data_IF_425048318048
#
_entry.id   IF_425048318048
#
_cell.length_a   1.000
_cell.length_b   1.000
_cell.length_c   1.000
_cell.angle_alpha   90.00
_cell.angle_beta   90.00
_cell.angle_gamma   90.00
#
_symmetry.space_group_name_H-M   'P 1'
#
loop_
_entity.id
_entity.type
_entity.pdbx_description
1 polymer ?
#
# COMPACT_ATOMS: atom_id res chain seq x y z
N UNK A 1 -3.88 -0.58 9.70
CA UNK A 1 -3.93 -1.67 10.14
C UNK A 1 -4.75 -2.99 9.44
N UNK A 2 -6.09 -2.47 8.92
CA UNK A 2 -6.74 -3.43 8.38
C UNK A 2 -6.65 -3.48 6.69
N UNK A 3 -6.23 -2.35 5.99
CA UNK A 3 -5.80 -2.28 4.48
C UNK A 3 -4.18 -3.59 4.50
N UNK A 4 -3.72 -3.60 5.59
CA UNK A 4 -2.55 -4.35 5.54
C UNK A 4 -2.80 -5.80 5.92
N UNK A 5 -3.38 -6.26 6.56
CA UNK A 5 -4.30 -7.71 6.85
C UNK A 5 -4.80 -7.57 5.44
N UNK A 6 -5.68 -7.05 4.89
CA UNK A 6 -6.79 -7.57 3.79
C UNK A 6 -5.45 -8.01 2.42
N UNK A 7 -4.30 -6.91 2.28
CA UNK A 7 -3.33 -7.34 1.75
C UNK A 7 -2.22 -8.59 1.63
N UNK A 8 -2.08 -8.82 3.09
CA UNK A 8 -1.64 -10.04 3.70
C UNK A 8 -2.67 -11.31 3.05
N UNK A 9 -3.89 -11.38 3.80
CA UNK A 9 -4.79 -12.09 3.31
C UNK A 9 -4.70 -12.77 1.84
N UNK A 10 -5.05 -11.46 0.92
CA UNK A 10 -4.46 -11.94 -0.58
C UNK A 10 -3.26 -12.57 -0.81
N UNK A 11 -1.77 -11.84 -0.48
CA UNK A 11 -1.05 -13.04 -0.29
C UNK A 11 -1.19 -14.59 -0.34
N UNK A 12 -1.43 -14.66 0.92
CA UNK A 12 -1.80 -15.89 1.63
C UNK A 12 -2.83 -16.87 0.11
N UNK A 13 -4.00 -16.20 -0.28
CA UNK A 13 -4.84 -16.85 -1.10
C UNK A 13 -4.30 -16.78 -2.62
N UNK A 14 -3.53 -15.77 -3.24
CA UNK A 14 -3.42 -15.93 -4.54
C UNK A 14 -1.69 -15.31 -4.59
N UNK A 15 -0.81 -16.28 -4.17
CA UNK A 15 0.86 -15.73 -4.04
C UNK A 15 1.05 -15.43 -5.46
N UNK A 16 1.74 -14.19 -5.49
CA UNK A 16 2.54 -13.81 -7.24
C UNK A 16 3.80 -13.73 -7.03
N UNK A 17 4.30 -13.57 -8.01
CA UNK A 17 6.19 -13.19 -7.92
C UNK A 17 6.26 -11.80 -8.82
N UNK A 18 6.88 -10.79 -8.72
CA UNK A 18 7.51 -9.68 -9.36
C UNK A 18 8.64 -10.34 -10.12
N UNK A 19 8.26 -10.35 -11.20
CA UNK A 19 9.48 -11.04 -12.35
C UNK A 19 9.76 -10.58 -13.07
N UNK A 20 9.64 -8.80 -12.81
CA UNK A 20 10.06 -7.42 -13.63
C UNK A 20 11.69 -6.92 -13.34
N UNK A 21 11.85 -7.80 -11.99
CA UNK A 21 13.15 -7.36 -11.59
C UNK A 21 14.32 -7.38 -11.94
N UNK A 22 15.24 -6.58 -12.26
CA UNK A 22 16.91 -6.60 -12.97
C UNK A 22 17.56 -7.76 -11.69
N UNK A 23 18.46 -8.38 -12.47
CA UNK A 23 19.47 -8.47 -11.77
C UNK A 23 20.98 -7.55 -12.07
N UNK A 24 21.25 -6.97 -10.80
CA UNK A 24 21.72 -5.43 -10.71
C UNK A 24 23.42 -5.53 -10.15
N UNK A 25 23.96 -5.31 -10.79
CA UNK A 25 25.39 -5.46 -10.31
C UNK A 25 25.60 -4.01 -10.35
N UNK A 26 25.84 -3.63 -8.81
CA UNK A 26 25.75 -2.03 -8.34
C UNK A 26 27.40 -1.80 -8.31
N UNK A 27 27.19 -0.91 -9.29
CA UNK A 27 28.36 0.01 -9.94
C UNK A 27 28.60 1.02 -9.07
N UNK A 28 27.23 1.67 -8.78
CA UNK A 28 26.70 3.27 -8.74
C UNK A 28 26.35 3.25 -7.38
N UNK A 29 26.49 4.24 -6.59
CA UNK A 29 25.55 4.70 -5.47
C UNK A 29 24.05 4.68 -5.61
N UNK A 30 23.40 4.60 -6.22
CA UNK A 30 21.91 4.55 -6.75
C UNK A 30 21.64 3.09 -7.04
N UNK A 31 22.17 2.13 -7.96
CA UNK A 31 22.06 0.64 -7.96
C UNK A 31 22.72 0.00 -6.79
N UNK A 32 23.11 0.29 -5.75
CA UNK A 32 23.29 0.13 -4.16
C UNK A 32 22.13 0.24 -3.58
N UNK A 33 21.48 1.36 -4.05
CA UNK A 33 20.21 1.68 -2.86
C UNK A 33 19.00 0.92 -3.54
N UNK A 34 19.28 0.54 -5.07
CA UNK A 34 18.25 -0.26 -5.33
C UNK A 34 17.64 -1.64 -4.89
N UNK A 35 20.11 -2.25 -5.30
CA UNK A 35 19.66 -3.43 -4.29
C UNK A 35 19.63 -3.69 -2.82
N UNK A 36 19.31 -2.76 -1.96
CA UNK A 36 19.21 -2.71 -0.85
C UNK A 36 17.87 -2.58 -1.01
N UNK A 37 16.95 -2.37 -1.51
CA UNK A 37 15.74 -2.41 -1.44
C UNK A 37 15.04 -3.58 -2.11
N UNK A 38 15.80 -4.02 -2.87
CA UNK A 38 15.46 -5.17 -3.24
C UNK A 38 15.71 -6.62 -2.49
N UNK A 39 16.50 -6.66 -1.54
CA UNK A 39 17.15 -7.44 0.18
C UNK A 39 16.00 -6.77 0.68
N UNK A 40 15.58 -5.82 1.17
CA UNK A 40 14.74 -5.41 2.28
C UNK A 40 13.14 -6.25 2.03
N UNK A 41 12.22 -5.92 0.48
CA UNK A 41 11.69 -6.41 -0.09
C UNK A 41 11.43 -7.43 -1.08
N UNK A 42 10.99 -8.42 -0.06
CA UNK A 42 10.80 -9.71 -1.05
C UNK A 42 10.10 -9.95 -2.10
N UNK A 43 10.23 -10.17 -3.74
CA UNK A 43 9.93 -10.56 -4.65
C UNK A 43 8.41 -11.07 -4.82
N UNK A 44 7.97 -11.60 -3.92
CA UNK A 44 6.77 -12.71 -3.19
C UNK A 44 6.06 -11.17 -3.27
N UNK A 45 4.54 -11.76 -3.28
CA UNK A 45 3.47 -10.90 -3.04
C UNK A 45 3.57 -9.50 -3.79
N UNK A 46 3.45 -9.38 -4.92
CA UNK A 46 3.34 -8.05 -5.61
C UNK A 46 2.00 -7.51 -5.63
N UNK A 47 0.88 -8.36 -6.10
CA UNK A 47 -0.63 -8.01 -5.80
C UNK A 47 -1.42 -7.82 -5.10
N UNK A 48 -2.11 -6.91 -3.96
CA UNK A 48 -2.16 -5.41 -4.32
C UNK A 48 -0.76 -5.21 -3.72
N UNK A 49 -0.39 -3.54 -4.17
CA UNK A 49 0.48 -3.50 -3.73
C UNK A 49 -0.08 -2.29 -2.22
N UNK A 50 0.82 -3.36 -0.94
CA UNK A 50 0.40 -2.74 0.10
C UNK A 50 1.07 -1.67 0.45
N UNK A 51 2.02 -1.03 -0.48
CA UNK A 51 2.66 0.23 -0.59
C UNK A 51 1.90 1.21 -0.73
N UNK A 52 1.15 1.37 -1.86
CA UNK A 52 0.09 2.08 -2.51
C UNK A 52 -1.05 2.21 -1.54
N UNK A 53 -1.39 0.78 -1.41
CA UNK A 53 -2.65 1.19 -0.28
C UNK A 53 -2.85 1.69 1.18
N UNK A 54 -1.27 1.51 1.65
CA UNK A 54 -1.21 2.71 2.82
C UNK A 54 -0.79 3.72 2.64
N UNK A 55 -0.26 4.19 1.72
CA UNK A 55 0.06 5.69 1.00
C UNK A 55 -1.21 6.37 1.05
N UNK A 56 -2.21 5.58 0.48
CA UNK A 56 -3.08 6.15 -0.13
C UNK A 56 -4.39 5.98 1.08
N UNK A 57 -4.15 5.06 2.11
CA UNK A 57 -5.14 5.85 3.55
C UNK A 57 -4.01 6.75 4.36
N UNK A 58 -2.97 6.32 4.77
CA UNK A 58 -1.93 7.78 5.37
C UNK A 58 -2.71 9.10 4.95
N UNK A 59 -2.56 9.70 3.28
CA UNK A 59 -3.37 10.53 2.64
C UNK A 59 -4.70 10.86 3.13
N UNK A 60 -5.54 10.07 2.73
CA UNK A 60 -7.38 9.91 3.66
C UNK A 60 -7.25 10.62 4.81
N UNK A 61 -6.29 10.11 5.95
CA UNK A 61 -6.49 10.74 7.26
C UNK A 61 -5.78 12.30 7.49
N UNK A 62 -4.87 12.68 6.39
CA UNK A 62 -4.48 13.52 6.60
C UNK A 62 -4.57 14.46 5.63
N UNK A 63 -5.29 14.25 4.90
CA UNK A 63 -5.54 15.39 3.51
C UNK A 63 -5.90 16.96 3.64
N UNK A 64 -6.63 17.17 5.07
CA UNK A 64 -7.18 18.38 5.21
C UNK A 64 -6.74 18.94 6.65
N UNK A 65 -5.40 18.40 6.97
CA UNK A 65 -4.55 18.46 7.67
C UNK A 65 -3.04 19.94 7.45
N UNK A 66 -3.57 20.51 6.82
CA UNK A 66 -2.65 21.79 6.16
C UNK A 66 -1.59 21.63 5.15
N UNK A 67 -0.17 21.43 6.32
CA UNK A 67 0.89 21.15 5.58
C UNK A 67 1.26 19.75 5.49
N UNK A 68 0.53 19.06 6.81
CA UNK A 68 0.54 17.71 6.75
C UNK A 68 0.35 16.94 6.09
N UNK A 69 -1.03 16.98 5.69
CA UNK A 69 -1.95 16.76 4.46
C UNK A 69 -1.56 16.89 3.25
N UNK A 70 -0.46 18.36 2.98
CA UNK A 70 0.14 18.31 1.61
C UNK A 70 1.55 17.40 1.15
N UNK A 71 2.29 17.30 2.30
CA UNK A 71 3.16 16.77 2.62
C UNK A 71 2.83 14.69 2.53
N UNK A 72 1.92 14.36 3.12
CA UNK A 72 1.37 12.83 2.80
C UNK A 72 1.12 12.60 1.02
N UNK A 73 0.26 14.08 0.76
CA UNK A 73 -0.33 13.62 -0.45
C UNK A 73 1.55 13.82 -1.61
N UNK A 74 2.00 14.31 -1.25
CA UNK A 74 3.39 14.62 -2.30
C UNK A 74 4.05 12.73 -2.03
N UNK A 75 4.32 12.61 -0.73
CA UNK A 75 4.85 11.11 -0.40
C UNK A 75 3.98 9.86 -0.85
N UNK A 76 2.29 10.23 -1.05
CA UNK A 76 1.94 9.12 -1.68
C UNK A 76 1.95 9.16 -3.64
N UNK A 77 2.31 10.40 -3.98
CA UNK A 77 2.98 10.16 -5.20
C UNK A 77 4.04 9.25 -5.76
N UNK A 78 5.27 10.04 -4.88
CA UNK A 78 6.19 10.00 -4.49
C UNK A 78 6.54 8.01 -4.72
N UNK A 79 5.75 7.37 -3.59
CA UNK A 79 5.86 5.91 -3.27
C UNK A 79 5.21 5.45 -4.44
N UNK A 80 4.07 5.55 -5.10
CA UNK A 80 3.65 5.19 -6.50
C UNK A 80 4.11 4.69 -7.43
N UNK A 81 5.46 6.33 -7.62
CA UNK A 81 6.45 6.73 -8.82
C UNK A 81 7.71 5.69 -8.39
N UNK A 82 8.13 5.69 -7.38
CA UNK A 82 9.24 4.98 -6.60
C UNK A 82 9.35 3.24 -7.05
N UNK A 83 7.71 2.91 -6.46
CA UNK A 83 7.68 1.46 -6.47
C UNK A 83 7.77 0.79 -8.20
N UNK A 84 7.22 1.57 -9.10
CA UNK A 84 7.49 1.23 -10.58
C UNK A 84 8.49 1.64 -11.38
N UNK A 85 9.12 2.42 -10.93
CA UNK A 85 10.61 2.78 -11.13
C UNK A 85 11.72 1.91 -10.84
N UNK A 86 11.28 1.74 -9.71
CA UNK A 86 12.20 0.32 -8.64
C UNK A 86 12.36 -1.07 -9.12
N UNK A 87 10.89 -1.25 -10.49
CA UNK A 87 10.48 -2.60 -10.75
C UNK A 87 10.30 -3.48 -9.72
N UNK A 88 9.31 -2.78 -8.48
CA UNK A 88 8.98 -3.58 -7.61
C UNK A 88 6.99 -3.95 -7.33
N UNK A 89 6.66 -2.91 -8.24
CA UNK A 89 5.26 -3.22 -8.71
C UNK A 89 4.77 -2.83 -9.98
N UNK A 90 4.30 -3.69 -10.80
CA UNK A 90 3.85 -3.30 -11.83
C UNK A 90 2.39 -2.20 -12.36
N UNK A 91 1.72 -1.48 -12.92
CA UNK A 91 0.83 -0.70 -12.81
C UNK A 91 -0.53 -1.13 -12.59
N UNK A 92 -0.73 -2.42 -12.08
CA UNK A 92 -1.88 -3.85 -12.22
C UNK A 92 -1.84 -3.98 -10.33
N UNK A 93 -0.94 -3.66 -10.13
CA UNK A 93 -0.34 -3.95 -8.49
C UNK A 93 -0.88 -2.32 -7.79
N UNK A 94 -0.57 -1.54 -8.34
CA UNK A 94 -0.42 -0.04 -7.79
C UNK A 94 -1.98 0.24 -7.99
N UNK A 95 -2.84 -0.15 -9.28
CA UNK A 95 -4.49 0.17 -9.23
C UNK A 95 -5.16 -0.86 -8.22
N UNK A 96 -4.34 -2.09 -8.26
CA UNK A 96 -4.71 -2.68 -6.73
C UNK A 96 -5.04 -2.50 -5.64
N UNK A 97 -3.77 -2.14 -5.06
CA UNK A 97 -3.62 -1.22 -4.13
C UNK A 97 -4.44 0.13 -3.39
N UNK A 98 -4.81 0.88 -4.38
CA UNK A 98 -5.65 1.71 -4.43
C UNK A 98 -6.77 1.32 -4.29
N UNK A 99 -7.38 0.58 -4.84
CA UNK A 99 -8.67 -0.36 -4.69
C UNK A 99 -8.99 -0.85 -3.72
N UNK A 100 -7.46 -1.67 -3.05
CA UNK A 100 -8.18 -2.02 -1.55
C UNK A 100 -8.18 -0.68 -0.73
N UNK A 101 -7.40 0.39 -1.02
CA UNK A 101 -7.50 1.21 -0.14
C UNK A 101 -9.11 1.96 0.00
N UNK A 102 -9.83 2.32 -0.98
CA UNK A 102 -10.69 2.63 -1.53
C UNK A 102 -11.95 1.50 -0.66
N UNK A 103 -11.90 0.06 -0.91
CA UNK A 103 -12.70 -0.86 -0.10
C UNK A 103 -12.51 -0.68 1.42
N UNK A 104 -11.47 -0.50 1.79
CA UNK A 104 -11.13 -0.18 3.19
C UNK A 104 -11.91 0.85 3.69
N UNK A 105 -11.85 1.66 3.13
CA UNK A 105 -12.39 3.18 3.97
C UNK A 105 -13.98 3.69 3.56
N UNK A 106 -13.71 3.11 2.14
CA UNK A 106 -15.76 3.55 2.14
C UNK A 106 -16.37 2.19 2.20
N UNK A 107 -16.08 1.02 2.64
CA UNK A 107 -17.19 -0.29 3.13
C UNK A 107 -16.65 -0.55 4.17
N UNK A 108 -14.85 -1.20 4.34
CA UNK A 108 -14.96 -2.47 5.79
C UNK A 108 -15.45 -1.06 6.77
N UNK A 109 -14.56 -0.27 6.71
CA UNK A 109 -14.31 1.04 7.95
C UNK A 109 -15.77 1.55 8.43
N UNK A 110 -16.64 2.33 7.75
CA UNK A 110 -17.77 2.58 8.06
C UNK A 110 -18.76 1.11 8.91
N UNK A 111 -18.42 -0.07 8.14
CA UNK A 111 -19.26 -1.08 8.69
C UNK A 111 -19.03 -1.34 10.23
N UNK A 112 -17.70 -1.41 9.95
CA UNK A 112 -17.03 -1.86 11.44
C UNK A 112 -17.15 -0.64 12.76
N UNK A 113 -17.28 0.41 12.52
CA UNK A 113 -18.13 1.60 13.12
C UNK A 113 -19.50 1.63 13.76
N UNK A 114 -20.29 1.15 12.03
CA UNK A 114 -21.58 1.13 12.38
C UNK A 114 -22.05 0.12 13.45
N UNK A 115 -21.20 -1.36 13.50
CA UNK A 115 -21.88 -2.39 14.23
C UNK A 115 -20.95 -2.26 15.57
N UNK A 116 -19.64 -1.44 16.06
CA UNK A 116 -19.18 -1.14 17.62
C UNK A 116 -20.36 -0.51 17.89
N UNK A 117 -21.12 0.90 17.33
CA UNK A 117 -21.75 1.22 18.06
C UNK A 117 -23.15 0.98 18.47
N UNK A 118 -23.64 -0.32 17.76
CA UNK A 118 -24.42 -1.04 18.12
C UNK A 118 -24.60 -2.08 19.39
N UNK A 119 -23.31 -2.71 18.83
CA UNK A 119 -22.58 -3.31 20.83
C UNK A 119 -22.54 -2.50 21.99
N UNK A 120 -22.87 -0.72 21.70
CA UNK A 120 -22.75 -0.17 22.90
C UNK A 120 -23.99 0.73 23.27
N UNK A 121 -24.82 0.03 22.13
CA UNK A 121 -25.90 1.16 22.31
C UNK A 121 -26.96 0.31 23.30
N UNK A 122 -27.78 0.77 24.66
CA UNK A 122 -28.12 0.13 25.74
C UNK A 122 -29.44 0.07 25.69
N UNK A 123 -29.49 0.58 24.46
CA UNK A 123 -31.21 0.37 24.10
C UNK A 123 -31.68 -0.75 23.05
N UNK A 124 -30.75 -1.76 22.70
CA UNK A 124 -31.18 -3.01 22.25
C UNK A 124 -30.97 -3.73 22.99
#
# INVERSE_FOLDING_TARGET
FIVKSLCILTFILLPSVVSIREDIVPRTFYEKLIMLTYKMDNPYNGFPSSHVACAVVAYHYTNNKGFIGKFFQVQMVLIILSTMTTKQHIVADCIGGILYAYVVLNIIIPKLREYDLTLFDPTI
#
